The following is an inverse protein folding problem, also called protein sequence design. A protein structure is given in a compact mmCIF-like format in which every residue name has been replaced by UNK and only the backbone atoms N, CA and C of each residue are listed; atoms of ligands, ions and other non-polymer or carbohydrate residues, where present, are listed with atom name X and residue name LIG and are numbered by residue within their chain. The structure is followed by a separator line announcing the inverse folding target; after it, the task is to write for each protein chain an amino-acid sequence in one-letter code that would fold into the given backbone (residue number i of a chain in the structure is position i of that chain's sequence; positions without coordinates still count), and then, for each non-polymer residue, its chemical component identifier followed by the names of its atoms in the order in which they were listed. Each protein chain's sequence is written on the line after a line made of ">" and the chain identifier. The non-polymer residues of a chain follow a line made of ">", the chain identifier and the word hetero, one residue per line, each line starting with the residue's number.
data_IF_659214059512
#
_entry.id   IF_659214059512
#
_cell.length_a   1.000
_cell.length_b   1.000
_cell.length_c   1.000
_cell.angle_alpha   90.00
_cell.angle_beta   90.00
_cell.angle_gamma   90.00
#
_symmetry.space_group_name_H-M   'P 1'
#
loop_
_entity.id
_entity.type
_entity.pdbx_description
1 polymer ?
#
# COMPACT_ATOMS: atom_id res chain seq x y z
N UNK A 1 -8.48 2.48 42.80
CA UNK A 1 -7.35 1.75 42.26
C UNK A 1 -7.63 2.31 40.94
N UNK A 2 -6.14 3.39 40.68
CA UNK A 2 -6.06 4.08 39.36
C UNK A 2 -5.59 3.43 38.31
N UNK A 3 -6.18 3.18 36.85
CA UNK A 3 -5.81 2.70 35.66
C UNK A 3 -4.60 3.31 35.43
N UNK A 4 -3.84 2.45 34.47
CA UNK A 4 -2.37 3.16 34.15
C UNK A 4 -3.12 4.01 33.45
N UNK A 5 -2.36 5.38 33.28
CA UNK A 5 -2.74 6.33 31.96
C UNK A 5 -2.54 5.49 30.59
N UNK A 6 -3.25 5.18 30.06
CA UNK A 6 -2.92 4.80 28.78
C UNK A 6 -1.97 6.16 27.91
N UNK A 7 -0.50 5.16 27.03
CA UNK A 7 -0.06 6.15 26.32
C UNK A 7 -0.66 7.06 25.55
N UNK A 8 -0.78 7.73 24.83
CA UNK A 8 -1.26 8.54 23.91
C UNK A 8 -0.27 7.97 22.28
N UNK A 9 0.46 7.33 23.18
CA UNK A 9 1.17 6.85 21.75
C UNK A 9 0.81 5.42 21.20
N UNK A 10 0.98 5.16 20.27
CA UNK A 10 0.64 3.82 19.36
C UNK A 10 -0.96 3.64 19.57
N UNK A 11 -2.13 4.69 19.76
CA UNK A 11 -3.55 4.32 20.06
C UNK A 11 -3.91 4.50 18.92
N UNK A 12 -4.90 4.02 18.30
CA UNK A 12 -5.81 3.87 16.88
C UNK A 12 -5.95 5.18 16.40
N UNK A 13 -6.20 5.74 17.09
CA UNK A 13 -6.33 7.30 16.58
C UNK A 13 -5.12 7.72 15.92
N UNK A 14 -3.98 7.89 16.91
CA UNK A 14 -2.80 8.20 16.05
C UNK A 14 -2.23 7.49 15.28
N UNK A 15 -2.49 5.96 15.21
CA UNK A 15 -2.15 5.46 13.26
C UNK A 15 -2.83 5.50 12.55
N UNK A 16 -4.41 5.94 12.60
CA UNK A 16 -4.99 6.14 11.68
C UNK A 16 -4.43 7.75 10.90
N UNK A 17 -4.32 8.58 12.23
CA UNK A 17 -3.83 9.87 11.75
C UNK A 17 -2.49 10.32 11.32
N UNK A 18 -1.91 9.18 11.44
CA UNK A 18 -0.05 9.14 10.52
C UNK A 18 -0.52 8.32 9.13
N UNK A 19 -1.72 7.67 9.01
CA UNK A 19 -1.90 7.49 7.63
C UNK A 19 -2.55 8.58 6.69
N UNK A 20 -3.38 9.10 7.79
CA UNK A 20 -4.19 10.10 6.70
C UNK A 20 -2.84 11.47 6.47
N UNK A 21 -1.83 11.48 7.31
CA UNK A 21 -1.31 12.97 6.85
C UNK A 21 -0.33 12.08 5.24
N UNK A 22 -0.56 10.74 5.09
CA UNK A 22 -0.45 10.26 3.42
C UNK A 22 -0.91 10.33 1.95
N UNK A 23 -2.23 10.76 2.58
CA UNK A 23 -3.37 11.16 0.94
C UNK A 23 -3.00 12.14 0.35
N UNK A 24 -2.94 12.09 -1.01
CA UNK A 24 -2.61 12.64 -2.34
C UNK A 24 -1.24 12.31 -2.73
N UNK A 25 -0.44 11.64 -1.54
CA UNK A 25 1.22 11.67 -2.40
C UNK A 25 1.54 10.33 -3.11
N UNK A 26 2.80 10.35 -3.17
CA UNK A 26 3.29 9.13 -3.90
C UNK A 26 4.18 8.01 -2.80
N UNK A 27 4.37 7.36 -2.09
CA UNK A 27 5.15 6.13 -1.31
C UNK A 27 5.77 5.48 -2.47
N UNK A 28 6.95 5.83 -2.07
CA UNK A 28 8.01 5.21 -3.10
C UNK A 28 8.63 3.85 -2.35
N UNK A 29 8.58 2.21 -3.50
CA UNK A 29 9.86 1.39 -3.35
C UNK A 29 11.21 2.02 -3.70
N UNK A 30 11.49 1.92 -2.30
CA UNK A 30 13.56 1.95 -2.75
C UNK A 30 14.26 0.52 -1.82
N UNK A 31 15.41 0.91 -2.65
CA UNK A 31 16.30 -0.43 -2.30
C UNK A 31 17.89 0.34 -2.04
N UNK A 32 18.09 1.65 -2.18
CA UNK A 32 19.55 1.97 -1.35
C UNK A 32 19.09 3.25 -1.09
N UNK A 33 19.97 4.08 -0.39
CA UNK A 33 19.75 5.32 0.10
C UNK A 33 19.78 6.03 -0.78
N UNK A 34 20.47 6.23 -2.07
CA UNK A 34 20.81 7.03 -3.24
C UNK A 34 19.15 7.02 -3.90
N UNK A 35 18.46 5.87 -4.08
CA UNK A 35 17.03 5.62 -4.57
C UNK A 35 15.63 6.69 -3.51
N UNK A 36 16.28 6.31 -2.10
CA UNK A 36 15.63 7.20 -1.15
C UNK A 36 15.55 8.55 -1.19
N UNK A 37 16.88 9.16 -1.36
CA UNK A 37 17.26 10.58 -1.94
C UNK A 37 16.20 11.19 -3.59
N UNK A 38 16.63 10.33 -4.45
CA UNK A 38 15.54 10.20 -5.64
C UNK A 38 14.51 10.74 -5.15
N UNK A 39 13.40 9.32 -4.63
CA UNK A 39 12.28 9.89 -3.84
C UNK A 39 11.80 10.57 -3.40
N UNK A 40 12.44 11.29 -2.09
CA UNK A 40 12.73 12.41 -1.36
C UNK A 40 12.64 13.81 -2.36
N UNK A 41 13.60 14.38 -2.81
CA UNK A 41 14.08 14.95 -4.21
C UNK A 41 13.08 15.21 -5.13
N UNK A 42 12.43 14.32 -5.43
CA UNK A 42 10.89 14.10 -5.97
C UNK A 42 9.72 14.52 -5.95
N UNK A 43 9.72 14.48 -4.18
CA UNK A 43 8.18 15.04 -3.16
C UNK A 43 7.40 13.71 -3.37
N UNK A 44 8.32 12.63 -3.23
CA UNK A 44 7.34 11.49 -2.33
C UNK A 44 6.65 11.50 -0.75
N UNK A 45 6.10 11.26 -0.50
CA UNK A 45 5.23 11.64 1.06
C UNK A 45 5.85 10.63 2.08
N UNK A 46 6.66 9.55 1.60
CA UNK A 46 7.43 8.67 2.32
C UNK A 46 8.08 7.52 0.99
N UNK A 47 8.82 6.59 1.76
CA UNK A 47 9.82 5.34 0.87
C UNK A 47 9.43 4.21 1.61
N UNK A 48 9.14 3.07 0.98
CA UNK A 48 9.27 1.61 1.71
C UNK A 48 10.63 1.17 1.29
N UNK A 49 10.96 0.72 2.35
CA UNK A 49 12.83 0.12 2.39
C UNK A 49 12.48 -1.72 1.80
N UNK A 50 13.01 -1.87 0.37
CA UNK A 50 12.78 -3.76 0.25
C UNK A 50 14.47 -3.95 -0.30
N UNK A 51 14.96 -4.87 0.15
CA UNK A 51 15.50 -5.47 -0.44
C UNK A 51 15.71 -5.70 -2.37
N UNK A 52 15.01 -6.17 -2.76
CA UNK A 52 14.23 -6.03 -4.09
C UNK A 52 12.99 -5.91 -4.41
N UNK A 53 12.85 -4.64 -5.61
CA UNK A 53 11.71 -4.23 -5.87
C UNK A 53 10.96 -5.50 -6.47
N UNK A 54 9.40 -5.56 -6.63
CA UNK A 54 8.72 -6.33 -6.77
C UNK A 54 9.41 -6.86 -7.81
N UNK A 55 9.26 -6.61 -9.10
CA UNK A 55 9.78 -7.12 -10.48
C UNK A 55 11.22 -8.10 -10.11
N UNK A 56 11.99 -7.76 -9.41
CA UNK A 56 13.10 -8.54 -9.51
C UNK A 56 13.05 -9.64 -8.57
N UNK A 57 11.78 -9.76 -7.78
CA UNK A 57 11.48 -10.62 -6.86
C UNK A 57 10.90 -11.76 -7.84
N UNK A 58 10.13 -11.35 -8.40
CA UNK A 58 9.75 -12.07 -9.31
C UNK A 58 10.85 -12.95 -10.47
N UNK A 59 11.75 -12.12 -11.01
CA UNK A 59 12.87 -12.64 -12.06
C UNK A 59 13.28 -13.74 -11.23
N UNK A 60 13.74 -13.60 -9.73
CA UNK A 60 14.37 -14.23 -8.62
C UNK A 60 14.05 -15.37 -8.13
N UNK A 61 12.63 -16.12 -8.67
CA UNK A 61 11.74 -17.08 -8.44
C UNK A 61 11.40 -16.81 -7.21
N UNK A 62 10.34 -15.51 -7.00
CA UNK A 62 9.08 -15.15 -6.16
C UNK A 62 9.85 -15.22 -4.62
N UNK A 63 10.93 -16.02 -4.12
CA UNK A 63 11.12 -16.27 -2.40
C UNK A 63 11.33 -14.75 -2.01
N UNK A 64 11.19 -14.24 -1.16
CA UNK A 64 11.68 -12.53 -0.59
C UNK A 64 11.17 -12.55 1.17
N UNK A 65 11.87 -12.03 1.89
CA UNK A 65 11.72 -11.69 3.37
C UNK A 65 11.92 -10.36 4.20
N UNK A 66 12.02 -10.14 4.89
CA UNK A 66 12.23 -8.69 5.15
C UNK A 66 13.55 -8.38 5.17
N UNK A 67 13.70 -7.20 4.80
CA UNK A 67 15.30 -6.62 4.07
C UNK A 67 16.01 -6.07 5.63
N UNK A 68 17.26 -6.37 5.18
CA UNK A 68 18.43 -6.20 6.04
C UNK A 68 18.29 -4.96 7.23
N UNK A 69 18.40 -5.09 8.54
CA UNK A 69 18.42 -3.58 9.22
C UNK A 69 19.42 -2.65 8.80
N UNK A 70 20.49 -3.16 8.54
CA UNK A 70 21.47 -1.82 8.10
C UNK A 70 20.92 -1.33 6.97
N UNK A 71 20.34 -2.16 6.19
CA UNK A 71 19.58 -1.50 4.94
C UNK A 71 18.61 -0.59 5.51
N UNK A 72 17.90 -0.77 5.87
CA UNK A 72 16.94 -0.07 6.24
C UNK A 72 17.30 1.20 7.15
N UNK A 73 18.11 1.08 8.32
CA UNK A 73 19.03 1.95 8.73
C UNK A 73 19.76 3.18 8.08
N UNK A 74 20.09 2.70 6.54
CA UNK A 74 20.87 2.88 6.04
C UNK A 74 20.22 4.08 5.21
N UNK A 75 18.50 3.41 4.51
CA UNK A 75 17.46 4.35 4.07
C UNK A 75 16.92 5.66 4.80
N UNK A 76 16.89 4.91 6.37
CA UNK A 76 16.23 6.20 7.40
C UNK A 76 17.21 7.47 7.64
N UNK A 77 18.45 7.05 7.50
CA UNK A 77 20.15 7.94 7.96
C UNK A 77 19.64 9.03 6.36
N UNK A 78 19.09 8.59 5.09
CA UNK A 78 19.23 9.29 3.80
C UNK A 78 18.19 10.26 3.70
N UNK A 79 17.15 9.67 4.43
CA UNK A 79 15.86 10.78 4.01
C UNK A 79 15.10 11.27 5.40
N UNK A 80 14.52 12.45 5.20
CA UNK A 80 13.68 12.91 6.51
C UNK A 80 11.83 12.80 6.48
N UNK A 81 11.75 12.15 5.42
CA UNK A 81 10.00 11.44 5.12
C UNK A 81 10.23 10.03 5.23
N UNK A 82 8.87 9.71 6.17
CA UNK A 82 8.53 8.66 6.69
C UNK A 82 9.64 7.29 6.09
N UNK A 83 9.75 5.94 6.28
CA UNK A 83 10.36 4.84 6.23
C UNK A 83 9.58 4.49 6.47
N UNK A 84 8.89 3.47 5.61
CA UNK A 84 7.79 2.06 5.75
C UNK A 84 8.79 0.53 5.55
N UNK A 85 8.53 0.01 6.26
CA UNK A 85 9.39 -1.80 5.45
C UNK A 85 8.13 -2.44 6.10
N UNK A 86 8.80 -3.67 5.38
CA UNK A 86 7.82 -5.24 5.29
C UNK A 86 8.04 -6.09 5.73
N UNK A 87 7.03 -6.70 6.81
CA UNK A 87 7.20 -8.18 7.29
C UNK A 87 6.35 -9.10 6.56
N UNK A 88 6.91 -10.20 6.43
CA UNK A 88 6.14 -11.32 5.72
C UNK A 88 4.34 -11.92 6.37
N UNK A 89 3.94 -12.41 6.08
CA UNK A 89 2.20 -11.99 6.40
C UNK A 89 2.56 -13.05 7.13
N UNK A 90 2.16 -12.85 8.49
CA UNK A 90 2.38 -14.11 10.00
C UNK A 90 3.10 -13.64 10.54
N UNK A 91 4.34 -13.23 10.20
CA UNK A 91 5.81 -13.19 10.92
C UNK A 91 5.99 -12.20 11.91
N UNK A 92 4.93 -12.03 12.90
CA UNK A 92 5.19 -11.26 13.91
C UNK A 92 6.35 -10.61 14.64
N UNK A 93 7.50 -11.77 14.97
CA UNK A 93 8.80 -11.02 15.23
C UNK A 93 9.47 -10.71 13.99
N UNK A 94 9.73 -10.10 12.47
CA UNK A 94 9.50 -9.60 11.45
C UNK A 94 9.17 -8.28 12.02
N UNK A 95 8.23 -8.05 11.91
CA UNK A 95 7.61 -6.83 12.73
C UNK A 95 8.08 -6.00 14.03
N UNK A 96 8.27 -7.16 14.72
CA UNK A 96 8.62 -6.91 16.52
C UNK A 96 10.69 -6.33 16.05
N UNK A 97 10.90 -6.62 14.77
CA UNK A 97 12.22 -6.20 14.80
C UNK A 97 12.15 -4.66 13.99
N UNK A 98 11.35 -5.00 12.88
CA UNK A 98 11.17 -3.33 12.17
C UNK A 98 10.39 -2.36 13.19
N UNK A 99 9.91 -2.61 14.46
CA UNK A 99 9.23 -1.78 15.42
C UNK A 99 10.51 -1.29 16.02
N UNK A 100 11.18 -2.30 16.42
CA UNK A 100 12.41 -2.19 17.53
C UNK A 100 13.47 -1.16 16.36
N UNK A 101 13.52 -0.93 15.24
CA UNK A 101 14.29 -0.32 14.07
C UNK A 101 13.70 0.97 13.96
N UNK A 102 12.26 1.19 14.60
CA UNK A 102 11.65 2.56 14.76
C UNK A 102 11.36 2.74 13.37
N UNK A 103 10.84 1.91 12.44
CA UNK A 103 9.85 2.09 10.83
C UNK A 103 8.82 2.80 11.39
N UNK A 104 8.48 3.79 10.77
CA UNK A 104 7.43 5.31 10.65
C UNK A 104 5.85 3.52 10.31
N UNK A 105 5.89 3.13 9.66
CA UNK A 105 5.07 2.09 9.14
C UNK A 105 5.64 0.68 9.16
N UNK A 106 4.93 -0.78 9.66
CA UNK A 106 5.26 -2.04 8.73
C UNK A 106 3.64 -2.11 7.85
N UNK A 107 4.49 -2.65 6.91
CA UNK A 107 3.64 -3.14 5.45
C UNK A 107 3.58 -4.74 6.03
N UNK A 108 2.59 -5.62 6.23
CA UNK A 108 2.24 -7.09 6.33
C UNK A 108 2.10 -7.47 4.86
N UNK A 109 3.38 -8.01 4.07
CA UNK A 109 3.21 -7.85 2.72
C UNK A 109 2.89 -8.67 2.27
N UNK A 110 2.08 -9.13 1.18
CA UNK A 110 2.12 -10.35 0.19
C UNK A 110 3.11 -10.66 -0.23
N UNK A 111 3.90 -9.33 -0.96
CA UNK A 111 4.83 -9.47 -1.84
C UNK A 111 6.34 -9.93 -1.85
N UNK A 112 6.38 -10.34 0.05
CA UNK A 112 7.29 -11.18 0.69
C UNK A 112 6.68 -12.84 0.65
N UNK A 113 7.61 -13.54 0.62
CA UNK A 113 6.85 -14.73 1.05
C UNK A 113 6.23 -15.25 2.58
N UNK A 114 4.91 -15.43 2.06
CA UNK A 114 4.45 -15.47 3.70
C UNK A 114 4.89 -16.83 4.40
N UNK A 115 5.00 -16.39 6.22
CA UNK A 115 5.59 -17.34 6.57
C UNK A 115 4.11 -17.86 7.77
N UNK A 116 2.73 -17.77 7.57
CA UNK A 116 1.86 -18.39 7.79
C UNK A 116 0.85 -18.40 7.56
N UNK A 117 -0.06 -19.35 6.61
CA UNK A 117 -0.89 -19.38 5.81
C UNK A 117 -2.38 -19.10 6.12
N UNK A 118 -2.69 -19.26 7.30
CA UNK A 118 -3.53 -19.02 8.33
C UNK A 118 -3.89 -17.58 8.87
N UNK A 119 -2.51 -17.57 9.68
CA UNK A 119 -2.61 -16.37 10.02
C UNK A 119 -2.07 -14.85 9.92
N UNK A 120 -2.70 -13.87 9.79
CA UNK A 120 -1.99 -12.58 9.91
C UNK A 120 -1.27 -11.89 11.39
N UNK A 121 -0.52 -11.59 11.29
CA UNK A 121 0.06 -10.20 12.70
C UNK A 121 -1.36 -9.61 13.14
N UNK A 122 -1.21 -9.99 14.79
CA UNK A 122 -2.38 -9.31 15.28
C UNK A 122 -1.21 -7.76 15.94
N UNK A 123 -1.87 -6.51 14.88
CA UNK A 123 -1.15 -5.65 14.93
C UNK A 123 -1.89 -4.41 15.87
N UNK A 124 -2.91 -5.17 16.85
CA UNK A 124 -3.28 -4.13 18.07
C UNK A 124 -1.99 -4.59 19.27
N UNK A 125 -0.91 -5.31 19.06
CA UNK A 125 0.16 -5.84 20.06
C UNK A 125 1.01 -4.69 19.98
N UNK A 126 1.21 -3.95 18.63
CA UNK A 126 2.15 -3.50 18.09
C UNK A 126 1.72 -1.47 18.61
N UNK A 127 2.64 -0.77 18.45
CA UNK A 127 2.32 0.59 18.83
C UNK A 127 2.84 1.01 17.11
N UNK A 128 3.48 0.59 16.62
CA UNK A 128 3.91 1.23 15.14
C UNK A 128 2.63 1.00 14.11
N UNK A 129 1.91 1.99 13.20
CA UNK A 129 1.13 2.06 12.31
C UNK A 129 1.56 0.11 10.83
N UNK A 130 0.24 -0.35 10.64
CA UNK A 130 0.63 -1.38 9.95
C UNK A 130 -0.23 -0.54 8.57
N UNK A 131 0.00 -1.41 7.18
CA UNK A 131 -0.31 -0.90 6.01
C UNK A 131 -0.78 -2.56 6.12
N UNK A 132 -1.63 -3.02 4.80
CA UNK A 132 -1.96 -3.85 4.65
C UNK A 132 -2.70 -4.20 3.06
N UNK A 133 -2.18 -5.37 2.39
CA UNK A 133 -2.75 -5.32 1.06
C UNK A 133 -4.11 -6.20 1.07
N UNK A 134 -4.90 -5.55 0.08
CA UNK A 134 -6.59 -6.28 -0.43
C UNK A 134 -6.61 -6.11 -1.82
N UNK A 135 -7.76 -7.08 -2.06
CA UNK A 135 -8.14 -7.41 -3.72
C UNK A 135 -9.42 -7.12 -3.40
N UNK A 136 -10.58 -7.14 -2.52
CA UNK A 136 -11.62 -6.85 -2.35
C UNK A 136 -12.10 -6.22 -0.94
N UNK A 137 -13.13 -5.96 -0.85
CA UNK A 137 -13.91 -5.03 0.52
C UNK A 137 -13.81 -6.44 1.65
N UNK A 138 -13.98 -7.15 1.83
CA UNK A 138 -14.05 -8.26 2.90
C UNK A 138 -12.71 -8.82 3.21
N UNK A 139 -11.76 -8.97 2.25
CA UNK A 139 -10.36 -8.81 2.34
C UNK A 139 -10.03 -7.45 3.23
N UNK A 140 -10.31 -6.59 3.01
CA UNK A 140 -9.82 -5.28 3.29
C UNK A 140 -10.23 -5.25 4.79
N UNK A 141 -11.64 -5.45 5.07
CA UNK A 141 -12.05 -5.39 6.41
C UNK A 141 -11.93 -6.35 7.35
N UNK A 142 -11.41 -7.00 7.12
CA UNK A 142 -10.50 -7.94 7.85
C UNK A 142 -9.30 -7.70 8.08
N UNK A 143 -8.38 -7.28 7.33
CA UNK A 143 -7.23 -6.16 8.67
C UNK A 143 -7.62 -5.44 8.72
N UNK A 144 -8.12 -4.62 8.44
CA UNK A 144 -8.93 -3.47 9.65
C UNK A 144 -9.06 -3.94 10.76
N UNK A 145 -9.97 -4.96 10.90
CA UNK A 145 -9.81 -5.91 12.40
C UNK A 145 -8.94 -6.83 12.92
N UNK A 146 -7.77 -6.62 12.66
CA UNK A 146 -6.85 -6.73 13.21
C UNK A 146 -6.04 -5.77 13.52
N UNK A 147 -6.33 -4.68 12.85
CA UNK A 147 -5.49 -3.58 13.59
C UNK A 147 -4.62 -2.66 12.67
N UNK A 148 -4.97 -2.83 10.56
CA UNK A 148 -4.20 -2.46 10.25
C UNK A 148 -5.07 -0.86 10.09
N UNK A 149 -4.23 -0.11 9.65
CA UNK A 149 -4.47 1.76 9.63
C UNK A 149 -4.59 2.35 8.56
N UNK A 150 -4.16 1.23 6.95
CA UNK A 150 -3.70 1.67 5.94
C UNK A 150 -4.35 0.26 4.95
N UNK A 151 -4.76 0.24 4.08
CA UNK A 151 -5.11 -0.84 3.23
C UNK A 151 -5.00 -0.24 2.08
N UNK A 152 -4.14 -0.97 0.98
CA UNK A 152 -3.78 -0.54 -0.27
C UNK A 152 -3.94 -1.71 -1.18
N UNK A 153 -4.71 -1.60 -2.63
CA UNK A 153 -4.98 -2.45 -3.42
C UNK A 153 -3.51 -3.34 -3.31
N UNK A 154 -4.09 -4.89 -3.92
CA UNK A 154 -2.69 -5.81 -3.92
C UNK A 154 -2.00 -5.26 -5.58
N UNK A 155 -2.98 -4.98 -6.56
CA UNK A 155 -2.39 -5.09 -7.64
C UNK A 155 -2.04 -6.52 -8.16
N UNK A 156 -0.85 -6.10 -8.90
CA UNK A 156 0.11 -7.36 -9.60
C UNK A 156 1.32 -6.71 -9.79
N UNK A 157 1.86 -6.48 -8.30
CA UNK A 157 3.33 -5.89 -8.13
C UNK A 157 4.56 -6.51 -8.90
N UNK A 158 4.95 -5.46 -9.19
CA UNK A 158 6.43 -6.10 -10.24
C UNK A 158 6.02 -5.91 -11.93
N UNK A 159 4.51 -5.84 -12.20
CA UNK A 159 4.25 -6.72 -13.74
C UNK A 159 4.59 -5.26 -14.62
N UNK A 160 4.23 -4.15 -13.78
CA UNK A 160 4.16 -2.99 -14.64
C UNK A 160 2.57 -2.51 -15.62
N UNK A 161 2.09 -3.50 -14.98
CA UNK A 161 0.54 -3.76 -15.26
C UNK A 161 -0.35 -3.03 -14.28
N UNK A 162 -0.88 -2.26 -14.68
CA UNK A 162 -2.18 -1.43 -13.20
C UNK A 162 -3.68 -2.47 -13.65
N UNK A 163 -4.06 -3.02 -14.78
CA UNK A 163 -5.25 -3.82 -14.35
C UNK A 163 -5.90 -4.93 -13.33
N UNK A 164 -4.61 -4.67 -12.68
CA UNK A 164 -5.36 -5.90 -11.64
C UNK A 164 -5.37 -5.01 -10.00
N UNK A 165 -4.67 -3.63 -10.04
CA UNK A 165 -4.88 -2.73 -9.04
C UNK A 165 -6.23 -1.92 -9.56
N UNK A 166 -6.65 -1.77 -10.72
CA UNK A 166 -7.71 -1.31 -10.79
C UNK A 166 -8.94 -1.90 -10.86
N UNK A 167 -8.72 -3.31 -11.33
CA UNK A 167 -9.54 -4.28 -10.59
C UNK A 167 -10.08 -4.50 -9.21
N UNK A 168 -8.95 -4.06 -8.26
CA UNK A 168 -8.81 -4.72 -6.86
C UNK A 168 -9.89 -2.85 -6.28
N UNK A 169 -9.64 -2.04 -6.63
CA UNK A 169 -9.53 -0.44 -6.47
C UNK A 169 -11.81 -0.42 -6.50
N UNK A 170 -11.92 -0.78 -8.23
CA UNK A 170 -13.65 -0.64 -8.54
C UNK A 170 -14.11 -2.32 -7.43
N UNK A 171 -14.27 -2.80 -7.23
CA UNK A 171 -14.10 -4.10 -6.50
C UNK A 171 -14.62 -3.12 -5.45
N UNK A 172 -13.62 -2.97 -4.35
CA UNK A 172 -13.60 -2.06 -3.02
C UNK A 172 -14.32 -1.01 -3.09
N UNK A 173 -14.33 0.04 -3.39
CA UNK A 173 -15.36 1.09 -3.80
C UNK A 173 -16.45 0.91 -4.58
N UNK A 174 -16.66 0.07 -5.26
CA UNK A 174 -18.23 -0.48 -5.88
C UNK A 174 -19.08 -0.99 -4.64
N UNK A 175 -18.17 -1.91 -3.72
CA UNK A 175 -19.06 -2.86 -2.74
C UNK A 175 -19.30 -1.48 -1.57
N UNK A 176 -18.13 -0.75 -1.34
CA UNK A 176 -18.88 0.53 -0.60
C UNK A 176 -19.82 1.22 -0.84
N UNK A 177 -20.29 2.17 -2.10
CA UNK A 177 -20.88 2.49 -2.71
C UNK A 177 -22.42 1.78 -2.20
N UNK A 178 -22.55 0.11 -2.70
CA UNK A 178 -23.46 -0.89 -2.50
C UNK A 178 -23.87 -0.86 -0.84
N UNK A 179 -23.39 -0.98 -0.34
CA UNK A 179 -23.48 -1.39 1.24
C UNK A 179 -23.81 0.57 1.87
N UNK A 180 -23.14 1.41 1.31
CA UNK A 180 -24.29 2.87 2.03
C UNK A 180 -25.62 2.71 1.58
N UNK A 181 -26.22 2.36 0.40
CA UNK A 181 -27.40 1.95 -0.09
C UNK A 181 -28.32 1.29 0.85
N UNK A 182 -27.68 0.33 1.22
CA UNK A 182 -28.57 -1.31 1.60
C UNK A 182 -29.08 -0.71 3.01
N UNK A 183 -30.36 -1.77 3.32
CA UNK A 183 -30.76 -0.84 4.14
C UNK A 183 -30.44 -2.26 6.00
N UNK A 184 -30.88 -2.29 6.57
CA UNK A 184 -30.17 -2.87 7.98
C UNK A 184 -30.17 -4.19 8.00
N UNK A 185 -31.23 -5.18 7.23
CA UNK A 185 -31.58 -6.38 6.95
C UNK A 185 -30.39 -6.73 5.84
N UNK A 186 -29.96 -6.13 4.74
CA UNK A 186 -28.85 -5.81 4.19
C UNK A 186 -27.65 -6.26 4.50
N UNK A 187 -27.24 -5.89 5.43
CA UNK A 187 -25.89 -5.18 6.04
C UNK A 187 -25.42 -6.44 6.96
N UNK A 188 -26.42 -7.58 7.00
CA UNK A 188 -26.15 -8.80 7.83
C UNK A 188 -25.64 -10.00 6.84
N UNK A 189 -25.87 -9.86 6.04
CA UNK A 189 -26.02 -10.59 4.42
C UNK A 189 -24.91 -9.77 3.66
N UNK A 190 -24.37 -8.72 3.86
CA UNK A 190 -23.42 -8.19 3.78
C UNK A 190 -22.31 -8.70 4.28
N UNK A 191 -22.21 -8.73 5.57
CA UNK A 191 -21.31 -8.90 6.44
C UNK A 191 -20.78 -10.61 6.37
N UNK A 192 -21.72 -11.50 6.02
CA UNK A 192 -21.74 -12.44 5.66
C UNK A 192 -20.88 -12.73 4.48
N UNK A 193 -21.33 -12.37 3.23
CA UNK A 193 -20.55 -12.40 2.20
C UNK A 193 -19.50 -11.88 1.98
N UNK A 194 -19.24 -10.57 2.67
CA UNK A 194 -18.01 -10.39 2.84
C UNK A 194 -16.87 -11.07 4.00
N UNK A 195 -17.38 -12.20 4.79
CA UNK A 195 -17.06 -12.50 5.86
C UNK A 195 -16.39 -11.40 6.56
N UNK A 196 -17.01 -10.62 7.30
CA UNK A 196 -16.23 -9.45 8.06
C UNK A 196 -17.14 -9.16 8.89
N UNK A 197 -16.61 -8.10 10.13
CA UNK A 197 -17.28 -8.12 11.13
C UNK A 197 -18.23 -6.87 10.61
N UNK A 198 -19.42 -7.30 11.25
CA UNK A 198 -20.17 -6.53 11.10
C UNK A 198 -20.63 -5.18 11.19
N UNK A 199 -19.94 -4.92 12.44
CA UNK A 199 -19.97 -3.46 12.96
C UNK A 199 -19.03 -2.28 11.76
N UNK A 200 -18.33 -2.70 11.59
CA UNK A 200 -17.37 -2.42 9.89
C UNK A 200 -18.26 -2.23 9.03
N UNK A 201 -19.00 -2.92 8.63
CA UNK A 201 -20.14 -2.71 7.56
C UNK A 201 -21.04 -1.45 7.94
N UNK A 202 -21.40 -1.83 9.14
CA UNK A 202 -22.03 -0.84 9.54
C UNK A 202 -21.71 0.64 9.53
N UNK A 203 -20.12 0.98 9.84
CA UNK A 203 -19.55 1.88 9.97
C UNK A 203 -19.42 2.29 8.31
N UNK A 204 -19.77 1.99 7.64
CA UNK A 204 -19.09 1.65 5.99
C UNK A 204 -20.94 2.59 5.80
N UNK A 205 -22.00 2.11 5.81
CA UNK A 205 -23.38 2.46 5.91
C UNK A 205 -23.54 3.43 6.23
N UNK A 206 -23.43 4.01 7.44
CA UNK A 206 -23.29 4.97 8.17
C UNK A 206 -22.89 6.51 7.23
N UNK A 207 -20.82 5.93 7.12
CA UNK A 207 -20.45 7.40 6.86
C UNK A 207 -20.29 7.20 5.28
N UNK A 208 -20.53 5.95 4.94
CA UNK A 208 -20.57 6.07 3.42
C UNK A 208 -18.41 6.22 2.77
N UNK A 209 -17.48 5.66 3.91
CA UNK A 209 -16.50 5.72 3.48
C UNK A 209 -15.57 4.50 4.02
N UNK A 210 -14.65 3.92 3.29
CA UNK A 210 -13.80 2.77 4.53
C UNK A 210 -13.41 3.90 5.85
N UNK A 211 -13.47 2.77 6.53
CA UNK A 211 -12.51 2.98 8.13
C UNK A 211 -11.32 3.49 7.93
N UNK A 212 -10.36 3.40 7.39
CA UNK A 212 -8.87 3.78 7.06
C UNK A 212 -8.59 4.33 5.39
N UNK A 213 -7.06 5.12 5.11
CA UNK A 213 -7.41 5.03 3.83
C UNK A 213 -6.89 3.81 2.87
N UNK A 214 -7.44 4.15 1.68
CA UNK A 214 -7.41 3.54 0.59
C UNK A 214 -6.51 3.80 -0.23
N UNK A 215 -5.46 3.31 -0.62
CA UNK A 215 -4.08 3.46 -1.53
C UNK A 215 -4.27 2.72 -2.69
N UNK A 216 -3.30 3.02 -3.89
CA UNK A 216 -3.68 2.14 -5.12
C UNK A 216 -2.00 1.61 -4.93
N UNK A 217 -1.93 0.16 -5.31
CA UNK A 217 -0.66 -0.19 -5.53
C UNK A 217 -0.83 -1.74 -6.43
N UNK A 218 0.67 -1.61 -7.18
CA UNK A 218 0.81 -2.92 -7.72
C UNK A 218 0.05 -2.35 -9.80
N UNK A 219 1.45 -1.89 -10.41
CA UNK A 219 1.67 -1.86 -11.91
C UNK A 219 1.44 -0.45 -12.62
N UNK A 220 1.55 0.32 -11.41
CA UNK A 220 1.90 1.45 -11.54
C UNK A 220 2.95 2.08 -12.49
N UNK A 221 3.17 2.21 -13.70
CA UNK A 221 4.72 2.30 -14.39
C UNK A 221 4.73 4.13 -15.15
N UNK A 222 3.79 4.52 -14.94
CA UNK A 222 3.59 5.60 -16.30
C UNK A 222 2.49 6.87 -15.19
N UNK A 223 2.90 8.63 -15.26
CA UNK A 223 1.70 9.66 -14.80
C UNK A 223 0.70 9.38 -15.22
N UNK A 224 0.45 8.73 -16.18
CA UNK A 224 -1.01 8.51 -16.54
C UNK A 224 -1.92 7.13 -15.45
N UNK A 225 -1.08 6.14 -14.94
CA UNK A 225 -1.34 5.17 -14.88
C UNK A 225 -1.68 5.42 -12.94
N UNK A 226 -0.85 6.73 -12.94
CA UNK A 226 -0.84 7.04 -11.39
C UNK A 226 -2.52 8.17 -11.36
N UNK A 227 -2.50 8.98 -12.09
CA UNK A 227 -3.99 10.02 -12.42
C UNK A 227 -4.70 9.12 -12.83
N UNK A 228 -4.81 7.71 -13.19
CA UNK A 228 -6.43 7.10 -13.29
C UNK A 228 -6.37 5.87 -11.96
N UNK A 229 -5.80 5.84 -11.06
CA UNK A 229 -5.71 5.18 -9.58
C UNK A 229 -6.53 6.39 -9.16
N UNK A 230 -5.96 7.57 -8.72
CA UNK A 230 -6.45 8.74 -7.96
C UNK A 230 -7.78 8.89 -8.92
N UNK A 231 -8.20 8.92 -9.88
CA UNK A 231 -9.50 9.32 -10.26
C UNK A 231 -10.59 8.20 -10.18
N UNK A 232 -10.07 7.34 -10.12
CA UNK A 232 -10.55 5.96 -9.61
C UNK A 232 -11.32 5.90 -7.96
N UNK A 233 -10.48 6.78 -7.34
CA UNK A 233 -11.18 7.26 -5.73
C UNK A 233 -10.11 6.58 -4.74
N UNK A 234 -8.70 6.00 -5.38
CA UNK A 234 -7.45 5.98 -4.58
C UNK A 234 -7.40 7.50 -3.73
N UNK A 235 -6.84 7.03 -2.63
CA UNK A 235 -6.43 8.44 -1.47
C UNK A 235 -4.74 8.61 -1.80
N UNK A 236 -4.12 7.77 -2.29
CA UNK A 236 -2.83 7.74 -2.14
C UNK A 236 -2.38 6.76 -3.26
N UNK A 237 -0.90 6.75 -4.08
CA UNK A 237 -0.11 6.08 -4.71
C UNK A 237 0.83 5.45 -3.95
N UNK A 238 0.68 3.81 -4.00
CA UNK A 238 2.38 3.63 -4.10
C UNK A 238 3.22 2.60 -6.20
N UNK A 239 4.42 3.29 -5.44
CA UNK A 239 5.21 2.82 -6.94
C UNK A 239 6.53 2.39 -7.03
N UNK A 240 6.93 1.32 -7.25
CA UNK A 240 8.08 0.89 -6.81
C UNK A 240 8.37 0.45 -8.37
N UNK A 241 8.79 -0.85 -9.00
CA UNK A 241 9.40 -1.02 -9.99
C UNK A 241 9.48 0.22 -11.09
N UNK A 242 8.07 0.83 -11.15
CA UNK A 242 7.65 1.74 -12.24
C UNK A 242 8.51 2.96 -12.64
N UNK A 243 8.90 2.86 -11.43
CA UNK A 243 10.10 4.63 -11.09
C UNK A 243 11.47 3.80 -11.39
N UNK A 244 12.21 2.56 -10.58
CA UNK A 244 13.24 2.28 -10.80
C UNK A 244 13.51 1.22 -11.57
N UNK A 245 12.85 0.90 -12.50
CA UNK A 245 13.04 0.07 -13.60
C UNK A 245 13.13 0.37 -14.78
N UNK A 246 12.67 1.97 -15.04
CA UNK A 246 12.74 3.11 -16.05
C UNK A 246 13.65 3.59 -16.84
N UNK A 247 13.82 3.50 -17.32
CA UNK A 247 15.52 4.28 -18.58
C UNK A 247 15.91 5.43 -17.30
N UNK A 248 15.03 6.35 -17.01
CA UNK A 248 15.19 7.48 -16.38
C UNK A 248 14.53 7.75 -14.79
N UNK A 249 14.79 7.22 -13.57
CA UNK A 249 13.70 7.01 -12.60
C UNK A 249 13.63 8.58 -11.84
N UNK A 250 14.68 9.41 -11.94
CA UNK A 250 14.06 10.92 -11.33
C UNK A 250 13.21 11.81 -11.73
N UNK A 251 13.47 12.18 -12.88
CA UNK A 251 12.20 12.68 -14.21
C UNK A 251 10.62 11.67 -13.81
N UNK A 252 10.75 10.72 -14.16
CA UNK A 252 9.26 9.72 -13.76
C UNK A 252 8.75 9.83 -12.58
N UNK A 253 9.78 9.71 -11.64
CA UNK A 253 9.51 9.91 -9.87
C UNK A 253 8.59 11.26 -9.87
N UNK A 254 9.35 12.33 -10.67
CA UNK A 254 9.21 13.64 -10.22
C UNK A 254 7.45 13.93 -10.90
N UNK A 255 7.42 13.24 -12.17
CA UNK A 255 6.06 13.29 -13.28
C UNK A 255 5.25 12.37 -12.23
N UNK A 256 5.28 11.78 -11.77
CA UNK A 256 4.35 10.69 -10.81
C UNK A 256 4.08 11.28 -9.96
N UNK A 257 4.51 11.94 -8.82
CA UNK A 257 4.36 12.77 -8.18
C UNK A 257 3.44 14.32 -8.54
N UNK A 258 3.65 14.81 -9.91
CA UNK A 258 2.48 15.62 -9.89
C UNK A 258 1.76 15.05 -10.43
N UNK A 259 1.34 14.13 -11.49
CA UNK A 259 0.42 13.47 -11.92
C UNK A 259 -0.82 13.26 -10.55
N UNK A 260 0.26 12.60 -9.95
CA UNK A 260 -0.78 12.20 -8.42
C UNK A 260 -1.21 13.42 -7.60
N UNK A 261 -0.56 14.64 -7.46
CA UNK A 261 -1.44 15.77 -7.21
C UNK A 261 -1.99 16.74 -7.99
N UNK A 262 -2.08 16.69 -9.38
CA UNK A 262 -3.02 17.20 -10.17
C UNK A 262 -3.68 16.34 -10.65
N UNK A 263 -4.14 15.01 -10.83
CA UNK A 263 -4.69 14.24 -11.68
C UNK A 263 -6.03 14.65 -12.17
N UNK A 264 -6.78 15.70 -12.15
CA UNK A 264 -7.45 15.77 -12.86
C UNK A 264 -7.68 16.88 -13.90
N UNK A 265 -6.06 17.46 -13.79
CA UNK A 265 -5.66 18.66 -14.75
C UNK A 265 -4.98 17.86 -16.25
N UNK A 266 -6.15 17.25 -16.96
CA UNK A 266 -5.88 16.91 -18.31
C UNK A 266 -4.30 17.72 -19.21
N UNK A 267 -3.99 19.32 -18.69
CA UNK A 267 -2.95 19.81 -19.55
C UNK A 267 -1.21 19.51 -19.23
N UNK A 268 -1.57 19.27 -17.23
CA UNK A 268 -0.64 19.09 -16.42
C UNK A 268 -0.33 17.56 -16.67
N UNK A 269 -1.35 16.63 -16.96
CA UNK A 269 -0.84 15.41 -17.16
C UNK A 269 -0.45 15.33 -18.40
N UNK A 270 -0.68 15.56 -19.57
CA UNK A 270 -0.07 15.84 -21.09
C UNK A 270 1.14 16.40 -21.21
N UNK A 271 1.64 17.35 -19.57
CA UNK A 271 2.97 17.94 -19.87
C UNK A 271 4.09 17.16 -19.37
N UNK A 272 3.45 16.58 -18.15
CA UNK A 272 4.28 15.91 -17.54
C UNK A 272 4.74 14.44 -17.92
N UNK A 273 3.56 14.03 -18.76
CA UNK A 273 4.12 12.56 -19.48
C UNK A 273 4.92 12.30 -20.72
N UNK A 274 5.60 13.79 -20.74
CA UNK A 274 6.59 13.94 -22.43
C UNK A 274 8.02 13.96 -22.17
N UNK A 275 9.11 12.98 -22.82
CA UNK A 275 10.36 12.65 -22.85
C UNK A 275 10.47 12.07 -21.59
N UNK A 276 10.27 11.19 -20.79
CA UNK A 276 10.32 10.59 -20.16
C UNK A 276 11.31 9.11 -20.48
N UNK A 277 11.42 9.08 -21.58
CA UNK A 277 12.02 7.81 -21.75
C UNK A 277 11.55 6.29 -21.82
N UNK A 278 11.56 5.06 -22.18
CA UNK A 278 10.99 4.09 -22.22
C UNK A 278 10.33 3.76 -20.35
N UNK A 279 9.23 3.61 -20.64
CA UNK A 279 8.72 2.91 -19.14
C UNK A 279 9.04 1.21 -18.49
N UNK A 280 8.98 0.87 -17.52
CA UNK A 280 9.71 -0.42 -17.57
C UNK A 280 9.03 -1.26 -17.78
N UNK A 281 9.65 -2.32 -18.42
CA UNK A 281 8.77 -3.65 -19.68
C UNK A 281 8.06 -4.45 -18.37
N UNK A 282 6.33 -4.45 -19.35
CA UNK A 282 5.41 -4.83 -18.86
C UNK A 282 5.39 -6.61 -18.91
N UNK A 283 4.64 -7.21 -17.98
CA UNK A 283 4.39 -8.19 -18.30
C UNK A 283 2.75 -8.63 -18.07
N UNK A 284 2.22 -9.10 -19.56
CA UNK A 284 1.22 -9.70 -19.46
C UNK A 284 0.45 -10.81 -18.19
N UNK A 285 -0.78 -10.29 -17.96
CA UNK A 285 -1.67 -10.74 -16.67
C UNK A 285 -1.71 -12.70 -16.85
N UNK A 286 -0.99 -13.11 -18.30
CA UNK A 286 -1.43 -14.33 -18.73
C UNK A 286 -0.16 -15.40 -18.57
N UNK A 287 0.92 -14.04 -18.39
CA UNK A 287 2.38 -14.56 -17.99
C UNK A 287 2.89 -14.76 -16.86
N UNK A 288 2.02 -14.09 -15.69
CA UNK A 288 2.13 -14.04 -14.14
C UNK A 288 2.51 -15.61 -14.03
N UNK A 289 3.49 -16.02 -13.84
CA UNK A 289 3.65 -17.64 -12.71
C UNK A 289 3.06 -17.48 -11.34
N UNK A 290 3.39 -16.58 -11.09
CA UNK A 290 3.25 -16.70 -9.62
C UNK A 290 2.39 -15.06 -9.40
N UNK A 291 0.91 -15.31 -8.67
CA UNK A 291 0.27 -14.41 -8.37
C UNK A 291 0.45 -13.82 -6.89
N UNK A 292 1.12 -12.75 -6.82
CA UNK A 292 1.41 -12.45 -5.35
C UNK A 292 0.31 -11.62 -4.71
N UNK A 293 -1.31 -11.24 -5.53
CA UNK A 293 -1.85 -10.83 -5.12
C UNK A 293 -2.91 -12.06 -4.25
N UNK A 294 -2.94 -13.38 -4.65
CA UNK A 294 -3.55 -14.66 -3.71
C UNK A 294 -2.86 -14.91 -2.47
N UNK A 295 -1.71 -14.60 -2.34
CA UNK A 295 -0.96 -14.36 -0.56
C UNK A 295 -1.68 -14.23 0.19
N UNK A 296 -2.31 -14.84 1.47
CA UNK A 296 -2.81 -14.02 2.85
C UNK A 296 -4.31 -13.49 2.49
N UNK A 297 -5.01 -14.42 1.74
CA UNK A 297 -6.16 -13.97 1.60
C UNK A 297 -7.40 -13.63 3.05
#
# INVERSE_FOLDING_TARGET
>A
MNSPAQSSVGTQLVKRGLAEMLKGGVIMDVVTPEQARIAEDSGACAVMALERVPADIRRDGGVARMSDPEMIEGIKAAVKIPVMAKARIGHFVEAQILEALGVDFVDESEVLTPADEKHHIDKWSFTVPFVCGATNLGEALRRVSEGACMIRSKGEAGTGNIVEAVRHLRTILGDIRKITQADSAELFEWAKTLQAPLPLVQEIAETGRFPVPIFCAGGIATPADAALAMQLGAEAVFVGSGIFKSDDPAPRAKAIVEATTHFRDANVLARVSRGLGAPMTGIGMDEVNQRFAERGW
#
